data_IF_405745909913
#
_entry.id   IF_405745909913
#
_cell.length_a   1.000
_cell.length_b   1.000
_cell.length_c   1.000
_cell.angle_alpha   90.00
_cell.angle_beta   90.00
_cell.angle_gamma   90.00
#
_symmetry.space_group_name_H-M   'P 1'
#
loop_
_entity.id
_entity.type
_entity.pdbx_description
1 polymer ?
#
# COMPACT_ATOMS: atom_id res chain seq x y z
N UNK A 1 -9.64 -13.92 5.37
CA UNK A 1 -10.67 -14.60 6.36
C UNK A 1 -10.85 -15.59 4.76
N UNK A 2 -10.40 -16.71 4.79
CA UNK A 2 -10.42 -17.91 4.20
C UNK A 2 -11.97 -18.38 4.25
N UNK A 3 -12.83 -17.82 3.55
CA UNK A 3 -14.10 -18.75 3.35
C UNK A 3 -13.80 -20.22 3.01
N UNK A 4 -14.30 -20.92 3.77
CA UNK A 4 -14.16 -22.45 3.36
C UNK A 4 -15.12 -23.08 2.59
N UNK A 5 -15.79 -22.39 1.70
CA UNK A 5 -16.84 -22.57 0.50
C UNK A 5 -16.55 -21.48 -0.61
N UNK A 6 -15.13 -21.56 -1.30
CA UNK A 6 -14.45 -20.72 -2.37
C UNK A 6 -15.50 -20.23 -4.09
N UNK A 7 -16.08 -22.04 -3.83
CA UNK A 7 -17.45 -21.41 -4.85
C UNK A 7 -18.43 -20.58 -4.57
N UNK A 8 -18.36 -20.14 -3.12
CA UNK A 8 -19.79 -19.06 -3.22
C UNK A 8 -19.14 -17.40 -3.08
N UNK A 9 -18.10 -17.38 -3.79
CA UNK A 9 -17.25 -16.10 -3.54
C UNK A 9 -16.62 -15.93 -5.17
N UNK A 10 -17.60 -15.00 -5.47
CA UNK A 10 -17.08 -14.41 -6.69
C UNK A 10 -16.69 -12.80 -7.60
N UNK A 11 -15.89 -12.45 -8.07
CA UNK A 11 -15.67 -11.46 -8.30
C UNK A 11 -16.77 -10.72 -8.81
N UNK A 12 -17.03 -9.54 -8.41
CA UNK A 12 -17.98 -8.57 -8.97
C UNK A 12 -17.40 -7.27 -9.41
N UNK A 13 -17.67 -7.00 -10.38
CA UNK A 13 -17.34 -5.36 -11.02
C UNK A 13 -18.92 -4.63 -10.83
N UNK A 14 -18.73 -3.71 -9.70
CA UNK A 14 -20.06 -2.96 -9.54
C UNK A 14 -19.56 -1.17 -10.24
N UNK A 15 -19.05 -0.68 -11.25
CA UNK A 15 -18.55 0.61 -11.45
C UNK A 15 -19.94 1.38 -11.24
N UNK A 16 -21.33 1.31 -11.70
CA UNK A 16 -22.38 1.93 -11.16
C UNK A 16 -22.21 2.15 -9.49
N UNK A 17 -22.20 1.36 -8.80
CA UNK A 17 -22.23 1.19 -7.08
C UNK A 17 -21.14 2.16 -6.73
N UNK A 18 -19.89 2.24 -7.34
CA UNK A 18 -18.75 2.31 -6.94
C UNK A 18 -18.62 4.19 -7.54
N UNK A 19 -19.85 4.17 -8.48
CA UNK A 19 -20.06 5.55 -9.01
C UNK A 19 -20.43 6.64 -7.96
N UNK A 20 -21.57 5.95 -7.52
CA UNK A 20 -22.40 6.49 -6.52
C UNK A 20 -22.21 6.74 -4.94
N UNK A 21 -21.19 5.57 -4.73
CA UNK A 21 -20.83 5.28 -3.32
C UNK A 21 -19.37 6.37 -2.96
N UNK A 22 -18.71 6.37 -4.07
CA UNK A 22 -17.45 7.16 -3.88
C UNK A 22 -17.32 8.64 -3.58
N UNK A 23 -18.39 9.44 -4.18
CA UNK A 23 -18.61 10.85 -3.94
C UNK A 23 -19.14 11.39 -2.65
N UNK A 24 -20.15 9.94 -2.16
CA UNK A 24 -20.65 10.23 -0.50
C UNK A 24 -19.52 9.98 0.26
N UNK A 25 -18.11 8.74 -0.10
CA UNK A 25 -17.71 9.11 1.06
C UNK A 25 -16.30 10.46 1.14
N UNK A 26 -16.05 10.99 -0.28
CA UNK A 26 -15.58 12.13 -0.39
C UNK A 26 -15.78 13.09 0.32
N UNK A 27 -17.48 13.06 0.54
CA UNK A 27 -18.33 14.44 0.84
C UNK A 27 -18.10 14.16 2.24
N UNK A 28 -18.58 12.96 3.09
CA UNK A 28 -17.84 12.70 4.45
C UNK A 28 -16.54 12.62 4.85
N UNK A 29 -15.63 13.49 4.09
CA UNK A 29 -14.54 13.23 4.89
C UNK A 29 -13.84 12.06 4.57
N UNK A 30 -13.54 11.67 3.59
CA UNK A 30 -12.76 10.77 2.69
C UNK A 30 -11.69 11.51 2.32
N UNK A 31 -10.32 11.56 2.18
CA UNK A 31 -9.44 12.60 1.91
C UNK A 31 -8.64 11.69 0.46
N UNK A 32 -8.60 10.16 0.67
CA UNK A 32 -7.97 9.87 -0.38
C UNK A 32 -8.47 8.15 -0.75
N UNK A 33 -8.50 7.52 -1.72
CA UNK A 33 -8.91 6.44 -2.08
C UNK A 33 -7.95 5.51 -2.49
N UNK A 34 -7.91 4.11 -2.16
CA UNK A 34 -7.04 3.39 -2.67
C UNK A 34 -7.61 2.19 -3.55
N UNK A 35 -7.11 1.71 -4.70
CA UNK A 35 -7.24 1.10 -5.80
C UNK A 35 -6.57 0.02 -5.59
N UNK A 36 -7.33 -1.23 -5.17
CA UNK A 36 -6.24 -2.87 -4.88
C UNK A 36 -6.24 -3.10 -6.44
N UNK A 37 -5.66 -3.04 -6.95
CA UNK A 37 -4.72 -3.28 -9.17
C UNK A 37 -4.11 -3.96 -8.83
N UNK A 38 -3.68 -5.30 -8.10
CA UNK A 38 -2.74 -6.18 -8.62
C UNK A 38 -3.03 -7.42 -9.50
N UNK A 39 -4.61 -7.84 -9.46
CA UNK A 39 -4.81 -9.17 -10.12
C UNK A 39 -5.71 -8.83 -11.29
N UNK A 40 -6.52 -7.56 -11.49
CA UNK A 40 -7.28 -7.67 -12.54
C UNK A 40 -7.16 -7.23 -13.68
N UNK A 41 -7.92 -7.29 -15.46
CA UNK A 41 -7.89 -6.75 -16.02
C UNK A 41 -7.42 -5.57 -16.39
N UNK A 42 -6.44 -5.32 -17.23
CA UNK A 42 -5.93 -3.33 -17.29
C UNK A 42 -6.92 -2.57 -17.88
N UNK A 43 -7.90 -3.00 -18.54
CA UNK A 43 -8.69 -2.24 -18.90
C UNK A 43 -10.09 -1.69 -18.21
N UNK A 44 -10.16 -2.83 -16.83
CA UNK A 44 -11.24 -2.25 -15.36
C UNK A 44 -10.51 -1.50 -15.27
N UNK A 45 -9.36 -2.21 -14.34
CA UNK A 45 -8.45 -1.11 -13.64
C UNK A 45 -8.39 0.39 -13.60
N UNK A 46 -8.00 0.36 -14.98
CA UNK A 46 -7.87 1.81 -15.87
C UNK A 46 -9.43 3.02 -15.57
N UNK A 47 -10.40 2.16 -15.99
CA UNK A 47 -11.89 2.62 -15.76
C UNK A 47 -12.26 2.76 -14.82
N UNK A 48 -11.85 2.21 -13.11
CA UNK A 48 -11.77 2.00 -11.88
C UNK A 48 -10.72 3.52 -11.72
N UNK A 49 -9.84 3.48 -12.07
CA UNK A 49 -8.75 4.33 -11.70
C UNK A 49 -9.20 5.66 -12.48
N UNK A 50 -9.60 6.04 -13.55
CA UNK A 50 -10.45 7.23 -14.47
C UNK A 50 -11.40 7.74 -13.54
N UNK A 51 -12.25 6.77 -12.85
CA UNK A 51 -13.78 6.98 -12.35
C UNK A 51 -13.01 7.67 -10.71
N UNK A 52 -12.24 7.38 -10.00
CA UNK A 52 -11.49 7.48 -8.87
C UNK A 52 -10.33 8.73 -9.13
N UNK A 53 -10.02 8.82 -9.94
CA UNK A 53 -9.19 10.52 -9.87
C UNK A 53 -10.15 11.55 -10.72
N UNK A 54 -11.29 11.55 -11.27
CA UNK A 54 -12.27 11.82 -11.60
C UNK A 54 -13.14 12.62 -10.40
N UNK A 55 -13.71 11.62 -9.35
CA UNK A 55 -14.14 12.00 -7.88
C UNK A 55 -13.43 12.57 -7.06
N UNK A 56 -11.80 12.29 -6.72
CA UNK A 56 -11.31 12.65 -5.74
C UNK A 56 -9.93 13.50 -6.85
N UNK A 57 -10.43 14.45 -7.64
CA UNK A 57 -9.58 15.31 -8.41
C UNK A 57 -8.60 16.34 -7.32
N UNK A 58 -8.81 16.74 -6.01
CA UNK A 58 -8.01 17.42 -5.43
C UNK A 58 -6.79 16.77 -4.18
N UNK A 59 -7.05 15.70 -4.36
CA UNK A 59 -6.10 14.64 -3.69
C UNK A 59 -5.61 13.75 -4.19
N UNK A 60 -4.27 13.14 -3.69
CA UNK A 60 -3.76 12.35 -4.17
C UNK A 60 -4.14 10.94 -3.84
N UNK A 61 -4.53 10.05 -4.52
CA UNK A 61 -5.18 8.93 -4.55
C UNK A 61 -3.48 7.55 -4.67
N UNK A 62 -4.13 6.72 -4.44
CA UNK A 62 -3.00 5.46 -4.18
C UNK A 62 -4.01 4.20 -4.90
N UNK A 63 -2.86 3.85 -5.45
CA UNK A 63 -3.05 2.36 -6.41
C UNK A 63 -2.32 1.24 -5.46
N UNK A 64 -2.77 -0.15 -5.15
CA UNK A 64 -2.08 -0.96 -4.55
C UNK A 64 -0.87 -2.21 -5.41
N UNK A 65 -0.26 -2.07 -6.06
CA UNK A 65 0.51 -3.26 -6.65
C UNK A 65 1.32 -3.88 -6.07
N UNK A 66 1.15 -5.72 -6.25
CA UNK A 66 1.89 -6.43 -6.09
C UNK A 66 3.05 -7.06 -7.17
N UNK A 67 3.97 -8.10 -7.02
CA UNK A 67 4.63 -8.45 -7.84
C UNK A 67 4.40 -10.38 -8.08
N UNK A 68 3.61 -10.85 -6.96
CA UNK A 68 2.89 -12.05 -7.96
C UNK A 68 2.10 -12.35 -8.62
N UNK A 69 1.62 -10.87 -8.99
CA UNK A 69 0.31 -11.09 -10.23
C UNK A 69 0.82 -10.18 -11.39
N UNK A 70 1.49 -9.28 -10.98
CA UNK A 70 2.25 -8.36 -11.78
C UNK A 70 3.82 -8.95 -12.47
N UNK A 71 3.98 -9.16 -13.58
CA UNK A 71 5.33 -8.98 -14.20
C UNK A 71 5.96 -7.27 -13.66
N UNK A 72 7.48 -7.14 -13.90
CA UNK A 72 8.35 -5.87 -14.10
C UNK A 72 7.57 -5.39 -15.12
N UNK A 73 7.12 -5.35 -16.24
CA UNK A 73 6.93 -5.08 -17.24
C UNK A 73 5.75 -4.41 -17.27
N UNK A 74 4.50 -5.16 -16.83
CA UNK A 74 2.97 -4.89 -16.38
C UNK A 74 2.83 -3.86 -15.27
N UNK A 75 4.27 -3.59 -14.35
CA UNK A 75 3.76 -3.25 -13.30
C UNK A 75 4.16 -1.50 -13.91
N UNK A 76 5.39 -1.26 -14.60
CA UNK A 76 5.74 -0.23 -14.96
C UNK A 76 5.08 0.57 -15.77
N UNK A 77 3.88 -0.45 -16.88
CA UNK A 77 2.92 -0.11 -17.68
C UNK A 77 1.70 0.79 -17.39
N UNK A 78 1.06 -0.40 -15.83
CA UNK A 78 0.31 0.30 -15.05
C UNK A 78 0.30 1.66 -14.29
N UNK A 79 1.59 1.61 -13.85
CA UNK A 79 2.09 3.05 -12.94
C UNK A 79 2.17 3.85 -14.05
N UNK A 80 2.70 3.96 -15.29
CA UNK A 80 2.47 4.92 -16.20
C UNK A 80 1.03 5.48 -16.64
N UNK A 81 0.36 3.90 -17.15
CA UNK A 81 -1.28 4.49 -17.03
C UNK A 81 -1.95 5.33 -15.83
N UNK A 82 -1.62 4.79 -14.68
CA UNK A 82 -2.29 5.32 -13.51
C UNK A 82 -1.67 7.01 -13.31
N UNK A 83 -0.60 7.14 -13.50
CA UNK A 83 -0.18 8.28 -13.51
C UNK A 83 -0.57 9.81 -14.56
N UNK A 84 -0.49 8.90 -16.17
CA UNK A 84 -1.49 9.64 -16.73
C UNK A 84 -2.38 9.56 -16.50
N UNK A 85 -3.53 9.40 -16.09
CA UNK A 85 -4.87 9.56 -15.58
C UNK A 85 -4.90 10.32 -13.96
N UNK A 86 -4.25 10.45 -13.10
CA UNK A 86 -4.00 11.33 -12.23
C UNK A 86 -3.51 12.48 -12.34
N UNK A 87 -2.76 12.90 -13.67
CA UNK A 87 -2.46 14.19 -14.16
C UNK A 87 -0.80 14.59 -13.86
N UNK A 88 -0.30 13.36 -13.22
CA UNK A 88 1.30 12.97 -13.34
C UNK A 88 1.51 12.66 -11.73
N UNK A 89 0.55 12.69 -10.52
CA UNK A 89 1.13 12.32 -9.30
C UNK A 89 -0.08 11.58 -8.55
N UNK A 90 0.57 10.36 -7.74
CA UNK A 90 0.11 9.58 -7.25
C UNK A 90 0.76 8.87 -6.54
N UNK A 91 0.06 8.03 -5.23
CA UNK A 91 0.47 7.05 -3.96
C UNK A 91 0.52 5.41 -5.01
N UNK A 92 1.74 5.14 -5.13
CA UNK A 92 2.13 3.60 -5.15
C UNK A 92 2.03 2.92 -3.64
N UNK A 93 1.50 1.93 -3.35
CA UNK A 93 1.36 0.79 -1.99
C UNK A 93 2.22 -0.11 -3.00
N UNK A 94 3.42 -0.41 -2.37
CA UNK A 94 4.38 -1.74 -2.76
C UNK A 94 3.96 -2.94 -2.03
N UNK A 95 3.16 -3.66 -2.64
CA UNK A 95 3.10 -5.05 -1.56
C UNK A 95 4.09 -5.93 -1.33
N UNK A 96 4.07 -6.58 -0.18
CA UNK A 96 4.41 -7.67 -0.10
C UNK A 96 3.15 -9.20 -0.56
N UNK A 97 4.06 -10.57 -1.06
CA UNK A 97 2.49 -11.29 -0.28
C UNK A 97 3.20 -12.73 0.11
N UNK A 98 2.53 -12.90 0.81
CA UNK A 98 1.16 -12.83 1.10
C UNK A 98 1.30 -11.26 1.39
N UNK A 99 0.10 -10.41 1.62
CA UNK A 99 -0.56 -9.66 2.11
C UNK A 99 -0.94 -9.54 3.13
N UNK A 100 -0.65 -10.24 4.02
CA UNK A 100 -1.38 -10.76 5.49
C UNK A 100 -0.27 -10.72 6.40
N UNK A 101 1.16 -10.68 5.53
CA UNK A 101 2.09 -11.60 6.88
C UNK A 101 1.86 -12.90 6.68
N UNK A 102 0.95 -13.60 6.62
CA UNK A 102 1.00 -15.42 7.30
C UNK A 102 1.69 -15.97 8.65
N UNK A 103 2.78 -16.57 8.29
CA UNK A 103 3.65 -16.85 9.16
C UNK A 103 4.93 -16.59 9.15
N UNK A 104 5.16 -15.79 7.91
CA UNK A 104 6.81 -15.17 7.35
C UNK A 104 6.70 -13.79 7.96
N UNK A 105 6.52 -13.05 8.33
CA UNK A 105 6.61 -11.70 8.44
C UNK A 105 7.72 -11.11 8.26
N UNK A 106 8.81 -12.02 7.84
CA UNK A 106 10.48 -11.38 7.83
C UNK A 106 10.57 -11.66 5.91
N UNK A 107 9.93 -12.35 5.49
CA UNK A 107 10.50 -12.62 3.61
C UNK A 107 9.09 -11.74 3.15
N UNK A 108 7.80 -11.62 3.88
CA UNK A 108 6.60 -11.05 3.51
C UNK A 108 6.93 -9.54 3.32
N UNK A 109 7.21 -9.31 3.93
CA UNK A 109 8.25 -7.96 4.27
C UNK A 109 9.48 -7.01 3.10
N UNK A 110 10.53 -8.28 3.06
CA UNK A 110 11.49 -8.20 1.78
C UNK A 110 10.86 -7.81 0.52
N UNK A 111 9.53 -8.83 0.75
CA UNK A 111 8.77 -8.30 -0.67
C UNK A 111 7.95 -7.35 -1.11
N UNK A 112 7.95 -6.55 0.09
CA UNK A 112 7.34 -5.27 -0.06
C UNK A 112 8.56 -4.54 -0.30
N UNK A 113 9.44 -4.06 0.08
CA UNK A 113 10.90 -3.84 -0.03
C UNK A 113 11.38 -3.83 -1.61
N UNK A 114 11.15 -5.33 -2.10
CA UNK A 114 12.05 -5.73 -3.21
C UNK A 114 10.88 -4.95 -4.33
N UNK A 115 9.48 -4.99 -4.16
CA UNK A 115 8.50 -4.36 -4.93
C UNK A 115 8.87 -2.71 -5.00
N UNK A 116 9.11 -2.27 -4.02
CA UNK A 116 9.15 -0.73 -3.79
C UNK A 116 10.65 -0.42 -4.68
N UNK A 117 11.62 -1.26 -4.28
CA UNK A 117 13.01 -1.29 -5.01
C UNK A 117 12.64 -1.24 -6.92
N UNK A 118 12.05 -1.86 -7.09
CA UNK A 118 11.90 -2.02 -8.64
C UNK A 118 11.11 -0.80 -8.99
N UNK A 119 10.08 -0.32 -8.25
CA UNK A 119 9.85 1.12 -8.29
C UNK A 119 10.44 2.45 -8.59
N UNK A 120 10.98 2.52 -7.15
CA UNK A 120 12.15 3.51 -6.98
C UNK A 120 13.14 3.53 -8.16
N UNK A 121 13.95 2.44 -8.91
CA UNK A 121 14.82 2.28 -10.04
C UNK A 121 14.16 3.00 -10.93
N UNK A 122 12.50 2.71 -10.84
CA UNK A 122 12.09 2.77 -12.47
C UNK A 122 11.80 4.42 -13.01
N UNK A 123 10.67 4.79 -11.70
CA UNK A 123 10.43 5.88 -11.25
C UNK A 123 11.34 7.12 -11.45
N UNK A 124 11.81 6.86 -9.79
CA UNK A 124 12.47 7.87 -9.13
C UNK A 124 14.15 7.82 -8.61
N UNK A 125 14.58 7.08 -10.02
CA UNK A 125 16.51 7.19 -9.83
C UNK A 125 16.83 7.54 -10.97
N UNK A 126 16.95 8.72 -11.91
CA UNK A 126 17.73 9.17 -12.95
C UNK A 126 18.85 8.79 -12.63
N UNK A 127 19.80 8.38 -13.73
CA UNK A 127 20.78 8.30 -14.45
C UNK A 127 21.60 9.83 -14.72
N UNK A 128 22.41 10.34 -13.99
CA UNK A 128 23.19 10.90 -14.09
C UNK A 128 24.36 10.63 -15.46
N UNK A 129 24.36 11.22 -16.47
CA UNK A 129 24.89 10.76 -17.69
C UNK A 129 26.37 11.54 -17.72
N UNK A 130 26.38 12.38 -16.76
CA UNK A 130 28.06 12.86 -16.86
C UNK A 130 28.93 12.21 -15.75
N UNK A 131 28.68 12.12 -15.03
CA UNK A 131 28.70 11.26 -13.33
C UNK A 131 28.44 9.65 -13.34
N UNK A 132 28.16 9.17 -14.06
CA UNK A 132 27.38 7.90 -13.89
C UNK A 132 27.01 7.35 -12.67
N UNK A 133 26.51 8.18 -11.74
CA UNK A 133 26.12 8.31 -10.83
C UNK A 133 24.15 8.34 -10.95
N UNK A 134 23.43 7.44 -10.33
CA UNK A 134 22.30 7.44 -10.15
C UNK A 134 22.06 8.63 -9.00
N UNK A 135 20.61 9.40 -9.13
CA UNK A 135 20.21 10.44 -8.13
C UNK A 135 18.96 10.28 -7.90
N UNK A 136 18.65 10.25 -6.75
CA UNK A 136 16.73 10.60 -6.49
C UNK A 136 16.16 11.55 -7.28
N UNK A 137 14.69 11.70 -7.86
CA UNK A 137 14.47 12.68 -8.36
C UNK A 137 12.70 12.73 -7.95
N UNK A 138 12.15 13.50 -7.05
CA UNK A 138 10.87 13.85 -6.74
C UNK A 138 9.75 14.59 -8.02
N UNK A 139 10.78 14.61 -8.59
CA UNK A 139 9.77 15.20 -9.91
C UNK A 139 9.41 14.27 -10.83
N UNK A 140 9.45 12.60 -10.59
CA UNK A 140 8.49 11.41 -10.98
C UNK A 140 7.04 11.37 -10.45
N UNK A 141 6.38 12.67 -9.93
CA UNK A 141 5.14 12.23 -9.16
C UNK A 141 5.15 11.09 -8.61
N UNK A 142 5.76 10.05 -8.63
CA UNK A 142 5.62 8.77 -7.80
C UNK A 142 5.96 8.53 -6.46
N UNK A 143 4.50 8.76 -5.29
CA UNK A 143 4.85 8.39 -3.94
C UNK A 143 5.09 6.65 -3.60
N UNK A 144 5.68 6.36 -2.79
CA UNK A 144 6.10 5.07 -2.83
C UNK A 144 5.54 4.85 -1.18
N UNK A 145 4.64 3.89 -0.55
CA UNK A 145 4.76 3.78 0.24
C UNK A 145 4.91 2.23 0.37
N UNK A 146 5.71 1.50 1.45
CA UNK A 146 5.76 0.23 2.21
C UNK A 146 4.37 -0.37 2.50
N UNK A 147 4.04 -1.26 1.71
CA UNK A 147 2.72 -2.42 2.45
C UNK A 147 2.38 -3.75 2.22
N UNK A 148 1.48 -4.39 2.61
CA UNK A 148 1.36 -5.86 2.46
C UNK A 148 2.48 -6.94 2.83
N UNK A 149 1.98 -7.01 4.55
CA UNK A 149 3.14 -8.17 5.33
C UNK A 149 3.91 -6.64 6.31
N UNK A 150 3.78 -5.65 6.16
CA UNK A 150 4.47 -5.19 6.91
C UNK A 150 4.35 -5.40 8.28
N UNK A 151 5.56 -4.61 9.09
CA UNK A 151 5.81 -5.38 10.52
C UNK A 151 6.49 -4.74 11.16
N UNK A 152 7.47 -4.88 12.10
CA UNK A 152 8.03 -3.59 13.03
C UNK A 152 9.36 -4.23 12.12
N UNK A 153 9.72 -5.01 11.56
CA UNK A 153 10.86 -5.14 10.69
C UNK A 153 11.15 -4.06 9.67
N UNK A 154 9.95 -3.65 8.82
CA UNK A 154 10.07 -3.02 7.76
C UNK A 154 10.63 -1.78 7.58
N UNK A 155 10.79 -1.21 8.40
CA UNK A 155 11.77 0.41 8.49
C UNK A 155 13.17 0.07 8.53
N UNK A 156 13.61 -0.82 9.48
CA UNK A 156 15.05 -1.15 9.11
C UNK A 156 15.45 -1.93 8.57
N UNK A 157 14.92 -2.92 8.02
CA UNK A 157 15.02 -3.52 6.76
C UNK A 157 15.27 -2.49 5.31
N UNK A 158 14.13 -2.10 5.13
CA UNK A 158 14.23 -0.83 4.28
C UNK A 158 15.36 -0.11 4.29
N UNK A 159 15.69 0.88 5.48
CA UNK A 159 16.49 1.50 5.74
C UNK A 159 17.89 0.83 5.25
N UNK A 160 18.21 -0.38 5.14
CA UNK A 160 19.46 -1.16 4.88
C UNK A 160 19.57 -0.98 3.01
N UNK A 161 18.45 -1.03 2.09
CA UNK A 161 18.17 -0.63 1.14
C UNK A 161 18.82 0.80 0.53
N UNK A 162 19.19 1.27 -0.70
CA UNK A 162 18.82 2.43 -1.57
C UNK A 162 17.28 3.19 -1.58
N UNK A 163 16.14 2.15 -1.18
CA UNK A 163 14.91 2.48 -1.69
C UNK A 163 14.55 3.98 -0.36
N UNK A 164 14.04 4.91 -1.64
CA UNK A 164 13.30 5.93 -1.31
C UNK A 164 11.87 5.58 -1.03
N UNK A 165 11.33 5.93 0.08
CA UNK A 165 9.34 5.94 0.41
C UNK A 165 9.14 6.55 1.21
N UNK A 166 8.04 7.18 0.83
CA UNK A 166 7.40 7.77 2.05
C UNK A 166 6.97 7.67 3.00
N UNK A 167 6.47 6.28 3.63
CA UNK A 167 5.33 5.70 4.51
C UNK A 167 5.61 4.14 4.81
N UNK A 168 5.27 3.74 5.52
CA UNK A 168 5.05 2.16 5.74
C UNK A 168 3.62 2.31 6.46
N UNK A 169 2.36 1.53 5.69
CA UNK A 169 1.10 0.96 6.07
C UNK A 169 1.35 -0.29 6.79
N UNK A 170 1.18 -0.28 7.80
CA UNK A 170 0.56 -1.41 8.67
C UNK A 170 -0.71 -1.79 8.87
N UNK A 171 -0.80 -3.02 8.61
CA UNK A 171 -2.26 -3.68 8.88
C UNK A 171 -2.60 -4.61 9.66
N UNK A 172 -2.45 -5.75 8.87
CA UNK A 172 -2.82 -7.07 9.88
C UNK A 172 -1.72 -7.40 10.98
N UNK A 173 -0.28 -7.39 11.09
CA UNK A 173 0.72 -6.74 11.95
C UNK A 173 -0.61 -6.28 13.00
N UNK A 174 -0.37 -5.29 13.10
CA UNK A 174 -0.97 -4.14 13.96
C UNK A 174 -2.06 -4.76 14.78
N UNK A 175 -3.25 -5.44 13.78
CA UNK A 175 -4.41 -6.43 14.60
C UNK A 175 -3.31 -7.55 15.41
N UNK A 176 -3.07 -8.27 14.85
CA UNK A 176 -2.53 -9.42 15.22
C UNK A 176 -1.72 -8.87 16.94
N UNK A 177 -0.86 -7.92 16.78
CA UNK A 177 -0.03 -7.70 18.18
C UNK A 177 -0.90 -7.32 19.47
N UNK A 178 -1.93 -6.80 18.92
CA UNK A 178 -2.99 -6.12 19.82
C UNK A 178 -4.55 -7.14 20.11
N UNK A 179 -4.05 -8.27 19.27
CA UNK A 179 -5.52 -9.32 19.30
C UNK A 179 -6.02 -9.60 20.99
N UNK A 180 -5.41 -10.34 21.18
CA UNK A 180 -5.57 -10.92 22.76
C UNK A 180 -5.82 -10.29 23.51
N UNK A 181 -5.30 -8.46 23.57
CA UNK A 181 -5.94 -7.66 24.40
C UNK A 181 -7.02 -7.20 24.18
N UNK A 182 -7.48 -7.02 23.21
CA UNK A 182 -8.62 -6.75 22.09
C UNK A 182 -10.08 -7.37 22.75
N UNK A 183 -9.97 -8.55 22.97
CA UNK A 183 -10.35 -10.44 23.20
C UNK A 183 -10.55 -11.04 23.82
N UNK A 184 -9.92 -9.91 25.41
CA UNK A 184 -10.25 -9.99 26.60
C UNK A 184 -11.58 -9.60 27.12
N UNK A 185 -12.06 -10.26 28.26
CA UNK A 185 -13.13 -9.44 28.77
C UNK A 185 -13.26 -8.44 29.66
N UNK A 186 -11.78 -7.88 29.96
CA UNK A 186 -11.58 -7.04 30.77
C UNK A 186 -11.02 -6.21 29.71
N UNK A 187 -11.12 -5.41 28.48
CA UNK A 187 -10.71 -4.67 27.44
C UNK A 187 -10.81 -3.41 27.86
N UNK A 188 -12.24 -2.85 28.76
CA UNK A 188 -12.56 -1.59 28.82
C UNK A 188 -11.85 -1.34 30.21
N UNK A 189 -10.98 -2.07 30.67
CA UNK A 189 -10.45 -2.07 32.27
C UNK A 189 -8.94 -0.99 31.43
N UNK A 190 -8.94 -0.29 32.50
CA UNK A 190 -7.76 1.23 31.94
C UNK A 190 -6.24 0.71 32.34
N UNK A 191 -6.26 -0.35 32.49
CA UNK A 191 -4.68 -1.27 32.26
C UNK A 191 -4.47 -1.58 31.28
N UNK A 192 -5.33 -2.50 30.66
CA UNK A 192 -5.73 -3.02 29.31
C UNK A 192 -5.88 -2.10 28.34
N UNK A 193 -6.15 -1.18 28.20
CA UNK A 193 -6.21 -0.06 27.47
C UNK A 193 -4.76 0.52 27.21
N UNK A 194 -4.05 0.98 28.19
CA UNK A 194 -2.78 1.71 28.58
C UNK A 194 -1.88 0.27 28.20
N UNK A 195 -2.04 -0.98 28.05
CA UNK A 195 -1.54 -1.68 27.51
C UNK A 195 -1.32 -1.89 25.71
N UNK A 196 -2.39 -1.81 25.29
CA UNK A 196 -2.62 -1.74 23.88
C UNK A 196 -1.99 -0.37 23.47
N UNK A 197 -2.34 0.47 23.61
CA UNK A 197 -1.83 1.76 23.70
C UNK A 197 -0.41 1.64 23.34
N UNK A 198 0.81 1.16 24.76
CA UNK A 198 1.82 1.15 24.66
C UNK A 198 2.41 0.20 23.30
N UNK A 199 1.87 -0.69 23.47
CA UNK A 199 2.14 -1.83 22.05
C UNK A 199 2.26 -1.31 20.74
N UNK A 200 0.80 -0.10 20.44
CA UNK A 200 0.58 0.57 19.07
C UNK A 200 1.46 1.17 19.31
N UNK A 201 2.23 2.27 20.35
CA UNK A 201 2.90 3.26 20.02
C UNK A 201 4.20 2.71 19.51
N UNK A 202 4.96 1.81 20.06
CA UNK A 202 6.47 1.01 20.09
C UNK A 202 6.44 0.71 18.71
N UNK A 203 4.92 0.41 17.86
CA UNK A 203 5.01 -0.37 16.93
C UNK A 203 4.98 1.02 15.47
N UNK A 204 4.72 1.75 15.94
CA UNK A 204 4.19 3.28 15.38
C UNK A 204 6.34 4.29 15.07
N UNK A 205 6.55 3.58 16.37
CA UNK A 205 7.75 4.55 16.56
C UNK A 205 9.08 3.52 16.25
N UNK A 206 8.48 2.24 15.75
CA UNK A 206 9.58 1.55 15.05
C UNK A 206 9.54 1.16 13.58
N UNK A 207 8.90 2.27 13.06
CA UNK A 207 8.33 2.57 11.58
C UNK A 207 8.68 4.30 11.21
N UNK A 208 8.87 5.21 12.08
CA UNK A 208 9.22 5.79 12.23
C UNK A 208 11.12 6.64 12.47
N UNK A 209 11.38 6.10 13.78
CA UNK A 209 12.70 6.47 14.52
C UNK A 209 13.40 5.51 13.71
N UNK A 210 13.25 4.90 13.29
CA UNK A 210 14.35 3.85 12.31
C UNK A 210 15.05 4.50 11.50
#
# INVERSE_FOLDING_TARGET
AVCPRSDVIDYFHDEKNLASILPICINNGAESIELHAGVADSEIIQREWELICKVNSENLNSMCLDRLHLSNYLLEERILMAKKVANGELIIQADGYPMSGGEDDFNTTLQAIATADVIHKKFNKKLNKITKKYYYTKESGVYILLSGGTNSLTAILAKQTDVKFGGISVGTFARKVIQNLIHSDDFYEKEIIKSAHLIARKLVQSNINS
#
